data_IF_986037276051
#
_entry.id   IF_986037276051
#
_cell.length_a   1.000
_cell.length_b   1.000
_cell.length_c   1.000
_cell.angle_alpha   90.00
_cell.angle_beta   90.00
_cell.angle_gamma   90.00
#
_symmetry.space_group_name_H-M   'P 1'
#
loop_
_entity.id
_entity.type
_entity.pdbx_description
1 polymer ?
#
# COMPACT_ATOMS: atom_id res chain seq x y z
N UNK A 1 -72.35 -35.26 -38.72
CA UNK A 1 -70.93 -34.26 -39.50
C UNK A 1 -70.86 -33.22 -39.49
N UNK A 2 -69.93 -32.38 -38.93
CA UNK A 2 -69.36 -31.29 -39.02
C UNK A 2 -70.27 -30.01 -38.35
N UNK A 3 -69.46 -30.06 -37.20
CA UNK A 3 -69.47 -28.04 -36.71
C UNK A 3 -69.54 -26.89 -37.16
N UNK A 4 -70.07 -25.96 -37.28
CA UNK A 4 -69.04 -24.79 -37.44
C UNK A 4 -69.54 -23.72 -35.64
N UNK A 5 -68.27 -23.08 -35.83
CA UNK A 5 -67.94 -22.70 -34.93
C UNK A 5 -68.94 -20.77 -34.91
N UNK A 6 -69.06 -20.60 -33.30
CA UNK A 6 -69.01 -19.13 -32.90
C UNK A 6 -69.50 -17.72 -32.81
N UNK A 7 -69.65 -16.83 -32.75
CA UNK A 7 -69.16 -15.70 -31.43
C UNK A 7 -69.71 -15.11 -30.67
N UNK A 8 -69.29 -14.35 -29.60
CA UNK A 8 -69.47 -13.36 -29.17
C UNK A 8 -70.84 -12.68 -28.24
N UNK A 9 -70.44 -12.47 -27.00
CA UNK A 9 -69.62 -11.96 -26.44
C UNK A 9 -70.71 -11.22 -24.72
N UNK A 10 -69.66 -11.24 -23.73
CA UNK A 10 -70.39 -10.81 -22.49
C UNK A 10 -69.27 -10.44 -21.56
N UNK A 11 -68.88 -9.77 -21.01
CA UNK A 11 -67.72 -9.28 -19.80
C UNK A 11 -67.61 -9.45 -18.69
N UNK A 12 -66.50 -9.94 -18.04
CA UNK A 12 -66.62 -9.48 -16.27
C UNK A 12 -65.06 -9.03 -16.30
N UNK A 13 -65.20 -7.82 -15.37
CA UNK A 13 -64.19 -7.23 -14.93
C UNK A 13 -62.94 -7.84 -14.91
N UNK A 14 -61.88 -7.52 -14.91
CA UNK A 14 -60.70 -7.81 -14.64
C UNK A 14 -60.04 -7.17 -13.41
N UNK A 15 -60.04 -7.50 -12.20
CA UNK A 15 -59.35 -7.05 -11.20
C UNK A 15 -58.13 -7.00 -11.46
N UNK A 16 -57.06 -5.48 -11.74
CA UNK A 16 -56.00 -5.54 -12.36
C UNK A 16 -55.18 -5.28 -10.75
N UNK A 17 -54.60 -7.34 -10.62
CA UNK A 17 -53.46 -7.21 -9.46
C UNK A 17 -52.36 -6.26 -10.16
N UNK A 18 -52.72 -5.13 -9.22
CA UNK A 18 -50.86 -4.18 -8.91
C UNK A 18 -49.76 -5.13 -8.37
N UNK A 19 -49.51 -5.57 -9.79
CA UNK A 19 -47.91 -6.09 -9.36
C UNK A 19 -47.57 -5.03 -8.72
N UNK A 20 -46.68 -4.60 -7.65
CA UNK A 20 -45.94 -3.83 -6.94
C UNK A 20 -44.48 -4.43 -7.65
N UNK A 21 -43.85 -3.14 -8.47
CA UNK A 21 -42.52 -3.45 -8.89
C UNK A 21 -41.44 -3.88 -7.81
N UNK A 22 -40.74 -5.09 -8.13
CA UNK A 22 -39.94 -5.38 -6.82
C UNK A 22 -39.56 -3.66 -6.59
N UNK A 23 -39.26 -3.71 -5.51
CA UNK A 23 -38.45 -2.40 -4.97
C UNK A 23 -36.90 -2.41 -4.99
N UNK A 24 -36.78 -1.74 -6.07
CA UNK A 24 -34.97 -1.55 -6.45
C UNK A 24 -34.37 -1.29 -4.92
N UNK A 25 -33.75 -2.60 -4.57
CA UNK A 25 -33.23 -2.69 -3.13
C UNK A 25 -31.33 -2.23 -3.44
N UNK A 26 -31.04 -1.09 -3.06
CA UNK A 26 -29.84 -0.59 -3.46
C UNK A 26 -28.55 -1.31 -2.97
N UNK A 27 -28.01 -2.06 -4.18
CA UNK A 27 -26.98 -2.64 -4.01
C UNK A 27 -25.86 -1.85 -3.08
N UNK A 28 -25.04 -2.58 -1.68
CA UNK A 28 -24.03 -1.55 -1.17
C UNK A 28 -22.97 -1.78 -1.83
N UNK A 29 -21.62 -0.90 -1.75
CA UNK A 29 -20.86 -1.39 -2.22
C UNK A 29 -19.89 -1.70 -1.33
N UNK A 30 -18.74 -2.96 -1.67
CA UNK A 30 -17.84 -3.67 -1.09
C UNK A 30 -16.93 -2.86 -1.37
N UNK A 31 -15.75 -2.35 -0.87
CA UNK A 31 -14.56 -2.40 -1.07
C UNK A 31 -13.32 -2.97 -0.27
N UNK A 32 -12.32 -3.49 -1.08
CA UNK A 32 -11.51 -4.37 -0.64
C UNK A 32 -9.83 -4.07 -0.56
N UNK A 33 -9.07 -4.49 0.61
CA UNK A 33 -7.93 -4.12 0.80
C UNK A 33 -6.97 -5.33 1.13
N UNK A 34 -5.59 -4.96 0.84
CA UNK A 34 -4.68 -6.22 1.00
C UNK A 34 -3.49 -5.61 1.75
N UNK A 35 -2.66 -6.34 2.32
CA UNK A 35 -1.81 -5.76 3.37
C UNK A 35 -0.94 -6.96 3.81
N UNK A 36 0.51 -6.21 4.09
CA UNK A 36 1.45 -7.27 5.01
C UNK A 36 1.84 -8.41 4.22
N UNK A 37 1.78 -8.46 2.54
CA UNK A 37 2.19 -8.86 1.72
C UNK A 37 4.23 -8.98 1.86
N UNK A 38 4.82 -9.91 2.08
CA UNK A 38 6.42 -9.86 2.21
C UNK A 38 6.71 -9.59 1.15
N UNK A 39 7.61 -8.90 0.51
CA UNK A 39 7.93 -8.77 -1.10
C UNK A 39 9.70 -8.62 -0.79
N UNK A 40 10.40 -9.37 -1.85
CA UNK A 40 10.06 -10.10 -3.15
C UNK A 40 9.46 -11.39 -1.76
N UNK A 41 8.77 -12.01 -3.11
CA UNK A 41 8.19 -13.65 -3.02
C UNK A 41 8.99 -14.12 -3.21
N UNK A 42 9.50 -15.12 -3.07
CA UNK A 42 10.11 -16.46 -3.35
C UNK A 42 9.59 -17.61 -4.37
N UNK A 43 9.97 -17.84 -5.44
CA UNK A 43 8.87 -18.29 -6.39
C UNK A 43 8.83 -19.89 -5.96
N UNK A 44 7.84 -20.84 -6.54
CA UNK A 44 7.10 -21.69 -5.95
C UNK A 44 6.75 -22.03 -4.73
N UNK A 45 7.01 -21.06 -3.54
CA UNK A 45 6.47 -21.36 -2.66
C UNK A 45 5.45 -20.41 -1.62
N UNK A 46 4.71 -21.33 -0.72
CA UNK A 46 3.81 -20.30 -0.25
C UNK A 46 3.85 -19.38 0.48
N UNK A 47 3.44 -17.95 -0.04
CA UNK A 47 2.87 -16.63 0.51
C UNK A 47 1.17 -16.32 1.65
N UNK A 48 2.07 -15.53 2.21
CA UNK A 48 0.86 -15.27 3.61
C UNK A 48 0.46 -13.43 3.04
N UNK A 49 -0.57 -12.91 2.76
CA UNK A 49 -0.85 -11.60 2.91
C UNK A 49 -2.42 -11.25 3.75
N UNK A 50 -2.50 -10.47 4.38
CA UNK A 50 -4.26 -10.09 5.10
C UNK A 50 -4.96 -9.38 3.83
N UNK A 51 -5.63 -9.45 3.94
CA UNK A 51 -7.03 -9.51 3.19
C UNK A 51 -8.68 -8.67 3.80
N UNK A 52 -8.48 -7.43 3.90
CA UNK A 52 -9.96 -7.12 4.15
C UNK A 52 -10.97 -6.43 3.23
N UNK A 53 -13.02 -6.72 3.95
CA UNK A 53 -13.38 -6.17 2.86
C UNK A 53 -14.10 -4.87 3.92
N UNK A 54 -15.02 -4.12 3.71
CA UNK A 54 -16.09 -3.28 4.17
C UNK A 54 -16.91 -2.83 3.01
N UNK A 55 -18.53 -3.29 3.74
CA UNK A 55 -19.66 -2.35 3.18
C UNK A 55 -19.43 -0.61 3.18
N UNK A 56 -20.17 0.32 2.38
CA UNK A 56 -20.02 1.43 2.49
C UNK A 56 -21.16 1.53 3.17
N UNK A 57 -21.97 0.71 3.45
CA UNK A 57 -23.13 0.70 4.75
C UNK A 57 -22.37 -0.16 6.15
N UNK A 58 -21.75 -0.15 6.56
CA UNK A 58 -20.96 -0.62 7.43
C UNK A 58 -22.01 -2.17 7.84
N UNK A 59 -22.03 -2.76 6.68
CA UNK A 59 -22.55 -4.34 7.13
C UNK A 59 -22.13 -5.24 7.64
N UNK A 60 -22.42 -6.18 8.39
CA UNK A 60 -21.66 -7.20 9.02
C UNK A 60 -21.30 -8.32 7.49
N UNK A 61 -19.89 -8.57 7.31
CA UNK A 61 -19.24 -9.49 5.95
C UNK A 61 -18.66 -10.04 6.76
N UNK A 62 -18.91 -10.84 7.62
CA UNK A 62 -18.60 -11.93 8.81
C UNK A 62 -18.75 -13.01 7.65
N UNK A 63 -17.72 -14.01 7.47
CA UNK A 63 -18.22 -14.92 6.58
C UNK A 63 -17.88 -15.31 5.59
N UNK A 64 -17.96 -13.68 4.49
CA UNK A 64 -17.83 -13.29 3.06
C UNK A 64 -16.77 -13.98 2.88
N UNK A 65 -17.02 -15.00 1.59
CA UNK A 65 -16.06 -15.55 1.01
C UNK A 65 -14.86 -14.30 0.16
N UNK A 66 -13.63 -15.32 0.45
CA UNK A 66 -12.77 -14.25 -0.80
C UNK A 66 -12.04 -14.79 -1.52
N UNK A 67 -11.48 -14.39 -2.24
CA UNK A 67 -10.12 -15.13 -3.19
C UNK A 67 -9.46 -14.84 -4.31
N UNK A 68 -7.56 -14.63 -4.35
CA UNK A 68 -7.18 -14.24 -4.92
C UNK A 68 -6.74 -14.94 -6.23
N UNK A 69 -6.87 -13.78 -7.28
CA UNK A 69 -6.73 -14.60 -8.80
C UNK A 69 -6.01 -14.16 -9.21
N UNK A 70 -5.40 -15.18 -10.30
CA UNK A 70 -3.94 -14.34 -11.02
C UNK A 70 -4.42 -13.79 -12.09
N UNK A 71 -3.52 -13.40 -12.96
CA UNK A 71 -3.65 -12.25 -13.82
C UNK A 71 -4.82 -12.86 -15.25
N UNK A 72 -4.57 -14.40 -15.77
CA UNK A 72 -5.31 -15.38 -16.19
C UNK A 72 -7.21 -15.57 -15.49
N UNK A 73 -7.16 -15.23 -14.46
CA UNK A 73 -8.34 -15.38 -13.67
C UNK A 73 -8.39 -16.62 -13.03
N UNK A 74 -7.47 -17.14 -12.43
CA UNK A 74 -7.51 -18.53 -12.30
C UNK A 74 -7.02 -18.37 -10.66
N UNK A 75 -7.78 -19.02 -9.75
CA UNK A 75 -7.99 -18.85 -8.30
C UNK A 75 -6.54 -19.57 -8.02
N UNK A 76 -6.34 -18.87 -7.26
CA UNK A 76 -4.96 -19.13 -6.09
C UNK A 76 -5.25 -19.69 -4.72
N UNK A 77 -5.38 -18.84 -3.80
CA UNK A 77 -5.59 -18.89 -2.59
C UNK A 77 -7.46 -18.37 -2.03
N UNK A 78 -7.95 -18.87 -1.27
CA UNK A 78 -8.90 -18.24 -1.12
C UNK A 78 -9.50 -18.68 0.64
N UNK A 79 -10.30 -17.79 1.36
CA UNK A 79 -11.24 -17.92 2.84
C UNK A 79 -12.03 -17.62 3.06
N UNK A 80 -12.26 -17.76 4.35
CA UNK A 80 -13.57 -16.55 4.30
C UNK A 80 -12.84 -14.97 5.25
N UNK A 81 -14.02 -13.88 5.67
CA UNK A 81 -13.73 -13.39 6.68
C UNK A 81 -13.97 -13.56 7.77
N UNK A 82 -13.13 -13.03 8.80
CA UNK A 82 -13.06 -13.49 10.42
C UNK A 82 -14.69 -12.45 10.92
N UNK A 83 -15.21 -13.17 12.22
CA UNK A 83 -15.75 -12.77 12.90
C UNK A 83 -15.63 -10.84 13.54
N UNK A 84 -14.50 -10.91 13.45
CA UNK A 84 -14.18 -9.03 14.52
C UNK A 84 -13.29 -8.37 13.30
N UNK A 85 -14.04 -7.36 13.42
CA UNK A 85 -13.41 -6.02 12.74
C UNK A 85 -11.77 -5.99 13.02
N UNK A 86 -11.15 -5.37 12.38
CA UNK A 86 -9.55 -4.95 12.07
C UNK A 86 -9.50 -4.20 13.46
N UNK A 87 -8.27 -4.43 14.95
CA UNK A 87 -8.79 -3.38 15.59
C UNK A 87 -8.54 -1.82 15.34
N UNK A 88 -9.21 -1.07 15.97
CA UNK A 88 -9.65 0.60 15.49
C UNK A 88 -10.35 0.49 14.25
N UNK A 89 -10.96 -0.03 13.72
CA UNK A 89 -11.72 0.09 12.46
C UNK A 89 -13.18 -0.48 12.90
N UNK A 90 -14.25 0.42 12.46
CA UNK A 90 -15.15 0.01 13.25
C UNK A 90 -16.21 -1.63 11.57
N UNK A 91 -15.68 -1.26 10.81
CA UNK A 91 -16.22 -2.36 9.64
C UNK A 91 -15.24 -2.79 8.66
N UNK A 92 -14.25 -3.02 9.24
CA UNK A 92 -13.13 -4.03 7.97
C UNK A 92 -12.74 -5.10 8.60
N UNK A 93 -13.66 -5.94 8.09
CA UNK A 93 -13.88 -7.69 8.45
C UNK A 93 -12.78 -8.08 7.45
N UNK A 94 -11.47 -8.86 8.11
CA UNK A 94 -10.58 -9.39 7.14
C UNK A 94 -9.95 -10.51 7.91
N UNK A 95 -9.08 -11.47 7.03
CA UNK A 95 -8.77 -12.68 7.19
C UNK A 95 -7.34 -12.50 6.35
N UNK A 96 -6.17 -13.68 7.08
CA UNK A 96 -5.49 -14.09 6.38
C UNK A 96 -5.02 -15.13 4.95
N UNK A 97 -4.87 -14.93 4.01
CA UNK A 97 -4.97 -15.58 3.20
C UNK A 97 -3.44 -16.37 2.76
N UNK A 98 -3.57 -17.38 2.55
CA UNK A 98 -2.29 -18.30 1.83
C UNK A 98 -2.02 -18.15 0.23
N UNK A 99 -1.41 -18.12 -0.89
CA UNK A 99 -1.83 -18.48 -2.31
C UNK A 99 0.03 -19.18 -2.33
N UNK A 100 0.17 -20.18 -3.22
CA UNK A 100 1.12 -20.51 -4.14
C UNK A 100 1.53 -19.17 -4.82
N UNK A 101 3.21 -18.74 -4.51
CA UNK A 101 3.57 -17.86 -5.85
C UNK A 101 3.87 -18.49 -6.88
N UNK A 102 3.82 -18.08 -8.30
CA UNK A 102 4.42 -18.17 -9.38
C UNK A 102 5.81 -19.01 -9.44
N UNK A 103 6.04 -19.91 -10.06
CA UNK A 103 7.08 -20.80 -9.87
C UNK A 103 8.41 -20.00 -10.69
N UNK A 104 7.86 -18.53 -11.85
CA UNK A 104 9.17 -17.60 -12.63
C UNK A 104 9.09 -16.70 -11.48
N UNK A 105 10.20 -15.96 -11.26
CA UNK A 105 11.23 -15.14 -11.46
C UNK A 105 9.88 -13.92 -12.67
N UNK A 106 9.50 -12.75 -11.79
CA UNK A 106 9.06 -12.05 -12.52
C UNK A 106 7.97 -10.58 -11.61
N UNK A 107 7.74 -9.53 -12.05
CA UNK A 107 6.26 -9.07 -11.39
C UNK A 107 4.73 -9.57 -12.20
N UNK A 108 4.22 -9.39 -11.04
CA UNK A 108 2.66 -9.59 -10.98
C UNK A 108 1.90 -8.92 -10.91
N UNK A 109 0.61 -8.91 -10.96
CA UNK A 109 -0.81 -7.97 -10.96
C UNK A 109 -1.76 -9.29 -10.77
N UNK A 110 -2.35 -9.43 -9.74
CA UNK A 110 -3.05 -10.63 -9.09
C UNK A 110 -4.12 -10.11 -8.47
N UNK A 111 -5.49 -10.10 -8.01
CA UNK A 111 -6.67 -9.40 -8.20
C UNK A 111 -7.62 -10.72 -7.14
N UNK A 112 -7.50 -9.41 -5.60
CA UNK A 112 -8.62 -10.32 -5.02
C UNK A 112 -10.01 -9.94 -5.57
N UNK A 113 -10.80 -10.76 -5.04
CA UNK A 113 -12.31 -10.86 -5.17
C UNK A 113 -13.19 -11.13 -3.85
N UNK A 114 -13.94 -10.41 -4.05
CA UNK A 114 -14.85 -11.15 -2.36
C UNK A 114 -16.42 -11.92 -3.41
N UNK A 115 -16.69 -12.59 -2.86
CA UNK A 115 -17.83 -13.35 -3.41
C UNK A 115 -19.30 -12.27 -3.19
N UNK A 116 -20.20 -12.62 -3.28
CA UNK A 116 -21.47 -12.18 -3.07
C UNK A 116 -22.48 -12.65 -2.13
N UNK A 117 -22.05 -12.69 -0.61
CA UNK A 117 -22.83 -13.66 0.30
C UNK A 117 -24.16 -13.20 0.46
N UNK A 118 -24.93 -12.01 0.11
CA UNK A 118 -26.51 -11.62 -0.67
C UNK A 118 -26.58 -10.90 -1.66
N UNK A 119 -27.73 -10.99 -1.97
CA UNK A 119 -28.41 -10.22 -3.49
C UNK A 119 -28.48 -8.53 -2.81
N UNK A 120 -27.22 -8.12 -1.90
CA UNK A 120 -27.65 -6.68 -1.64
C UNK A 120 -26.37 -6.46 -1.82
N UNK A 121 -25.13 -6.90 -1.54
CA UNK A 121 -23.65 -6.81 -2.10
C UNK A 121 -23.07 -7.12 -3.12
N UNK A 122 -22.69 -6.04 -3.76
CA UNK A 122 -21.81 -6.06 -5.05
C UNK A 122 -20.71 -6.76 -4.91
N UNK A 123 -20.27 -7.59 -5.55
CA UNK A 123 -19.06 -8.00 -5.54
C UNK A 123 -18.10 -7.50 -5.38
N UNK A 124 -17.21 -7.08 -4.62
CA UNK A 124 -15.79 -6.10 -4.61
C UNK A 124 -14.75 -6.79 -5.41
N UNK A 125 -13.74 -6.08 -5.81
CA UNK A 125 -12.84 -6.48 -6.85
C UNK A 125 -11.49 -5.33 -6.70
N UNK A 126 -10.32 -5.86 -5.98
CA UNK A 126 -9.40 -4.97 -5.95
C UNK A 126 -7.56 -5.48 -6.31
N UNK A 127 -6.64 -5.02 -6.89
CA UNK A 127 -5.93 -5.33 -7.73
C UNK A 127 -4.42 -5.30 -6.59
N UNK A 128 -3.75 -6.08 -6.34
CA UNK A 128 -2.01 -6.08 -5.92
C UNK A 128 -0.80 -6.59 -6.28
N UNK A 129 0.09 -5.48 -6.20
CA UNK A 129 0.99 -6.26 -7.29
C UNK A 129 2.45 -6.80 -6.48
N UNK A 130 3.20 -7.50 -6.87
CA UNK A 130 4.35 -7.94 -6.02
C UNK A 130 5.31 -8.79 -7.29
N UNK A 131 6.21 -9.13 -6.67
CA UNK A 131 7.58 -9.23 -7.13
C UNK A 131 7.66 -10.73 -6.39
N UNK A 132 8.41 -11.71 -7.65
CA UNK A 132 9.08 -12.76 -6.95
C UNK A 132 9.87 -13.15 -7.82
N UNK A 133 11.18 -13.47 -6.66
CA UNK A 133 12.36 -13.75 -6.85
C UNK A 133 12.93 -15.31 -6.92
N UNK A 134 13.97 -15.77 -7.65
CA UNK A 134 14.58 -16.88 -6.99
C UNK A 134 14.56 -17.16 -5.75
N UNK A 135 14.59 -18.50 -5.39
CA UNK A 135 15.10 -18.87 -3.69
C UNK A 135 16.59 -18.02 -3.21
N UNK A 136 16.76 -17.58 -2.12
CA UNK A 136 18.33 -16.86 -2.26
C UNK A 136 19.22 -18.27 -2.14
N UNK A 137 20.75 -18.05 -2.30
CA UNK A 137 21.04 -18.98 -2.84
C UNK A 137 22.82 -18.26 -1.80
N UNK A 138 23.04 -17.42 -2.01
CA UNK A 138 24.23 -16.73 -1.17
C UNK A 138 23.89 -15.74 -0.10
N UNK A 139 24.53 -15.12 0.28
CA UNK A 139 24.63 -14.29 1.61
C UNK A 139 25.99 -13.29 1.07
N UNK A 140 24.95 -11.98 1.16
CA UNK A 140 26.44 -10.91 0.62
C UNK A 140 26.12 -9.99 1.83
N UNK A 141 27.56 -9.55 2.34
CA UNK A 141 28.04 -8.47 3.21
C UNK A 141 28.30 -7.26 2.83
N UNK A 142 28.01 -6.19 3.04
CA UNK A 142 27.70 -4.90 2.78
C UNK A 142 28.61 -4.41 4.11
N UNK A 143 29.73 -3.92 3.96
CA UNK A 143 30.82 -3.04 4.77
C UNK A 143 30.67 -1.38 4.11
N UNK A 144 29.97 -0.67 4.79
CA UNK A 144 30.30 0.93 4.36
C UNK A 144 30.84 2.06 5.57
N UNK A 145 32.06 2.53 4.94
CA UNK A 145 32.61 3.52 5.48
C UNK A 145 33.23 4.64 4.90
N UNK A 146 32.95 5.81 5.49
CA UNK A 146 33.30 6.79 5.22
C UNK A 146 34.86 7.10 4.48
N UNK A 147 34.98 7.31 3.36
CA UNK A 147 36.13 7.93 2.49
C UNK A 147 37.52 8.35 3.07
N UNK A 148 37.32 9.30 3.89
CA UNK A 148 38.45 10.06 4.00
C UNK A 148 39.60 9.17 6.05
N UNK A 149 38.02 9.28 6.47
CA UNK A 149 38.30 8.72 8.01
C UNK A 149 38.59 7.44 8.50
N UNK A 150 37.51 6.44 7.22
CA UNK A 150 37.44 5.16 7.56
C UNK A 150 36.98 4.19 8.08
N UNK A 151 36.11 5.77 8.93
CA UNK A 151 35.38 5.05 9.89
C UNK A 151 33.81 4.63 9.43
N UNK A 152 33.28 3.51 10.08
CA UNK A 152 32.11 2.76 10.15
C UNK A 152 30.96 3.86 10.11
N UNK A 153 30.27 3.55 9.06
CA UNK A 153 28.98 4.29 9.09
C UNK A 153 27.42 3.54 9.34
N UNK A 154 27.01 3.86 10.50
CA UNK A 154 25.80 3.39 10.77
C UNK A 154 24.22 4.03 10.01
N UNK A 155 23.22 3.07 9.96
CA UNK A 155 22.03 3.01 9.81
C UNK A 155 22.22 4.04 8.00
N UNK A 156 22.34 3.52 7.65
CA UNK A 156 22.90 3.43 5.83
C UNK A 156 22.01 2.52 5.49
N UNK A 157 20.89 3.32 4.01
CA UNK A 157 19.58 2.53 3.73
C UNK A 157 20.86 1.96 2.29
N UNK A 158 20.80 0.69 1.92
CA UNK A 158 21.39 -0.18 1.21
C UNK A 158 20.41 -0.67 0.36
N UNK A 159 20.63 -0.18 -0.96
CA UNK A 159 19.42 -1.15 -1.80
C UNK A 159 20.62 -1.99 -3.01
N UNK A 160 20.16 -3.58 -3.16
CA UNK A 160 20.75 -4.29 -3.92
C UNK A 160 19.85 -4.81 -4.87
N UNK A 161 19.77 -3.84 -6.00
CA UNK A 161 18.42 -4.29 -7.03
C UNK A 161 16.96 -4.23 -6.27
N UNK A 162 16.51 -4.87 -6.03
CA UNK A 162 14.69 -4.91 -4.61
C UNK A 162 15.01 -5.34 -3.69
N UNK A 163 16.18 -5.78 -2.87
CA UNK A 163 16.65 -6.11 -2.10
C UNK A 163 16.65 -4.85 -1.13
N UNK A 164 16.73 -4.74 0.18
CA UNK A 164 16.69 -3.54 1.22
C UNK A 164 17.76 -4.14 2.15
N UNK A 165 18.31 -3.62 2.68
CA UNK A 165 18.94 -3.63 3.80
C UNK A 165 19.62 -2.15 4.83
N UNK A 166 19.71 -2.50 6.35
CA UNK A 166 20.32 -1.15 6.58
C UNK A 166 21.69 -1.47 7.57
N UNK A 167 22.95 -0.67 7.95
CA UNK A 167 23.61 -0.91 8.15
C UNK A 167 23.80 -1.02 10.00
N UNK A 168 24.39 -1.94 10.52
CA UNK A 168 24.70 -1.53 12.18
C UNK A 168 25.81 -0.52 12.47
N UNK A 169 25.90 -0.04 13.72
CA UNK A 169 26.63 0.44 14.10
C UNK A 169 28.44 -0.03 13.93
N UNK A 170 28.30 -1.04 13.06
CA UNK A 170 29.85 -2.05 13.04
C UNK A 170 29.80 -1.05 11.62
N UNK A 171 29.17 -0.83 10.87
CA UNK A 171 29.14 0.24 9.14
C UNK A 171 28.60 -1.39 7.79
N UNK A 172 28.09 -2.32 9.13
CA UNK A 172 27.76 -4.05 8.41
C UNK A 172 26.27 -3.88 8.19
N UNK A 173 26.11 -4.06 6.74
CA UNK A 173 24.72 -5.04 6.49
C UNK A 173 24.74 -6.27 5.79
N UNK A 174 23.85 -7.29 6.21
CA UNK A 174 23.76 -8.53 5.51
C UNK A 174 22.53 -8.66 5.17
N UNK A 175 22.62 -9.63 3.51
CA UNK A 175 21.27 -9.72 2.62
C UNK A 175 21.69 -10.82 2.23
N UNK A 176 20.23 -11.54 1.92
CA UNK A 176 20.54 -12.87 1.32
C UNK A 176 19.75 -12.98 -0.42
N UNK A 177 20.40 -12.72 -1.20
CA UNK A 177 20.20 -12.46 -2.57
C UNK A 177 20.24 -14.03 -3.40
N UNK A 178 19.55 -14.18 -4.77
CA UNK A 178 20.21 -15.45 -5.69
C UNK A 178 21.06 -14.79 -6.11
N UNK A 179 21.90 -15.85 -7.38
CA UNK A 179 22.63 -15.61 -7.93
C UNK A 179 22.59 -14.83 -9.07
N UNK A 180 23.24 -13.46 -9.48
CA UNK A 180 23.04 -12.47 -10.44
C UNK A 180 23.97 -11.30 -10.19
N UNK A 181 24.03 -9.99 -11.26
CA UNK A 181 24.60 -8.73 -11.44
C UNK A 181 23.30 -8.13 -10.76
N UNK A 182 23.68 -7.39 -9.62
CA UNK A 182 22.89 -5.94 -8.81
C UNK A 182 23.74 -4.80 -8.95
N UNK A 183 22.66 -3.65 -9.05
CA UNK A 183 23.22 -2.91 -8.87
C UNK A 183 22.68 -2.26 -7.28
N UNK A 184 23.84 -1.94 -6.58
CA UNK A 184 24.23 -1.55 -5.06
C UNK A 184 24.26 -0.24 -4.91
N UNK A 185 23.11 0.22 -4.21
CA UNK A 185 23.15 1.93 -3.49
C UNK A 185 23.20 2.20 -2.20
N UNK A 186 23.72 2.59 -1.77
CA UNK A 186 24.25 3.14 -0.80
C UNK A 186 23.51 5.24 -0.15
N UNK A 187 22.46 5.20 0.58
CA UNK A 187 21.88 6.48 1.22
C UNK A 187 21.80 6.58 2.20
N UNK A 188 22.69 7.80 2.76
CA UNK A 188 22.43 8.36 3.88
C UNK A 188 22.80 9.79 4.14
N UNK A 189 21.76 10.68 4.58
CA UNK A 189 21.92 11.91 5.00
C UNK A 189 23.22 12.41 5.18
N UNK A 190 24.24 13.75 4.56
CA UNK A 190 24.77 14.15 5.29
C UNK A 190 26.03 13.40 4.35
N UNK A 191 25.77 12.40 3.57
CA UNK A 191 26.57 11.71 1.99
C UNK A 191 26.29 11.51 1.16
N UNK A 192 27.37 11.47 -0.16
CA UNK A 192 27.12 11.45 -1.35
C UNK A 192 26.65 10.07 -1.60
N UNK A 193 25.66 10.01 -2.75
CA UNK A 193 25.02 8.62 -3.14
C UNK A 193 25.99 8.20 -3.88
N UNK A 194 25.80 6.55 -3.04
CA UNK A 194 27.27 5.93 -3.92
C UNK A 194 26.19 4.57 -4.43
N UNK A 195 26.35 4.78 -5.90
CA UNK A 195 26.25 3.55 -7.12
C UNK A 195 27.14 2.76 -7.39
N UNK A 196 27.10 1.24 -7.18
CA UNK A 196 28.01 0.41 -7.77
C UNK A 196 27.80 -0.67 -8.29
N UNK A 197 28.23 -1.84 -9.17
CA UNK A 197 27.65 -3.27 -9.22
C UNK A 197 28.36 -3.93 -9.06
N UNK A 198 27.99 -5.17 -8.53
CA UNK A 198 27.89 -6.30 -7.77
C UNK A 198 27.64 -7.59 -8.73
N UNK A 199 28.88 -8.43 -8.89
CA UNK A 199 28.14 -9.98 -9.42
C UNK A 199 28.34 -11.03 -8.30
N UNK A 200 27.06 -11.40 -8.41
CA UNK A 200 27.23 -12.27 -6.88
C UNK A 200 26.87 -13.79 -7.92
N UNK A 201 27.79 -14.32 -7.50
CA UNK A 201 28.22 -15.64 -7.93
C UNK A 201 28.96 -17.24 -6.67
N UNK A 202 28.37 -16.04 -5.15
CA UNK A 202 28.93 -16.82 -4.34
C UNK A 202 28.72 -16.20 -3.07
N UNK A 203 28.72 -16.63 -1.68
CA UNK A 203 29.05 -15.48 -0.49
C UNK A 203 29.71 -14.35 -1.00
N UNK A 204 29.52 -13.08 -0.64
CA UNK A 204 30.76 -12.18 -0.66
C UNK A 204 30.69 -10.90 0.40
N UNK A 205 31.64 -10.31 0.10
CA UNK A 205 32.00 -9.15 1.22
C UNK A 205 32.37 -8.04 0.21
N UNK A 206 31.74 -6.44 0.41
CA UNK A 206 31.99 -5.70 -0.65
C UNK A 206 32.13 -4.64 0.78
N UNK A 207 33.46 -3.61 0.61
CA UNK A 207 33.61 -2.44 0.92
C UNK A 207 33.38 -1.42 -0.05
N UNK A 208 32.41 -0.43 0.88
CA UNK A 208 31.60 0.74 -0.06
C UNK A 208 32.18 2.00 0.63
N UNK A 209 32.96 2.88 -0.04
CA UNK A 209 33.34 3.83 0.69
C UNK A 209 32.67 5.01 0.26
N UNK A 210 32.06 5.80 1.60
CA UNK A 210 31.21 6.83 0.70
C UNK A 210 31.53 8.05 1.45
N UNK A 211 31.56 9.55 0.25
CA UNK A 211 32.25 10.89 1.26
C UNK A 211 31.26 11.23 1.33
N UNK A 212 31.75 11.88 2.52
CA UNK A 212 30.50 13.54 3.49
C UNK A 212 30.41 14.08 1.95
N UNK A 213 28.73 14.38 2.19
CA UNK A 213 28.28 15.31 1.41
C UNK A 213 29.08 16.70 1.47
N UNK A 214 29.27 17.63 0.68
CA UNK A 214 29.69 18.52 0.80
C UNK A 214 28.45 19.74 1.30
N UNK A 215 28.36 20.20 2.43
CA UNK A 215 27.37 21.26 2.21
C UNK A 215 26.83 21.66 1.34
N UNK A 216 25.78 22.11 0.72
CA UNK A 216 25.45 22.93 -0.37
C UNK A 216 25.62 24.42 0.13
N UNK A 217 26.27 25.57 -0.78
CA UNK A 217 26.77 26.41 -0.11
C UNK A 217 24.91 27.08 -0.51
N UNK A 218 24.59 27.66 0.98
CA UNK A 218 23.59 27.92 0.78
C UNK A 218 23.28 29.14 -0.31
N UNK A 219 22.64 29.29 -1.62
CA UNK A 219 22.59 31.03 -2.59
C UNK A 219 21.77 31.06 -1.97
N UNK A 220 20.71 31.02 -0.49
CA UNK A 220 19.63 31.56 0.13
C UNK A 220 19.91 31.19 1.58
N UNK A 221 21.19 32.35 1.97
CA UNK A 221 21.00 32.70 3.69
C UNK A 221 19.86 33.61 3.85
N UNK A 222 19.19 33.41 5.31
CA UNK A 222 18.31 33.71 5.23
C UNK A 222 17.59 35.59 5.01
N UNK A 223 16.87 35.72 3.73
CA UNK A 223 16.41 37.17 4.31
C UNK A 223 16.06 37.57 5.36
N UNK A 224 16.99 38.06 6.02
CA UNK A 224 16.01 39.23 6.99
C UNK A 224 15.35 39.83 6.68
N UNK A 225 14.16 39.51 7.46
CA UNK A 225 12.63 40.61 7.10
C UNK A 225 13.52 42.08 7.61
N UNK A 226 13.84 42.63 6.60
CA UNK A 226 14.19 44.20 7.25
C UNK A 226 12.82 44.78 7.82
N UNK A 227 12.80 45.42 8.96
CA UNK A 227 11.58 45.63 9.23
C UNK A 227 11.16 47.07 8.76
N UNK A 228 10.07 46.55 7.94
CA UNK A 228 9.68 47.68 6.76
C UNK A 228 9.26 48.86 7.69
N UNK A 229 10.27 49.98 7.62
CA UNK A 229 10.04 51.47 8.18
C UNK A 229 8.50 51.81 8.25
N UNK A 230 7.80 51.50 8.84
CA UNK A 230 6.35 51.98 9.04
C UNK A 230 6.59 53.52 9.31
N UNK A 231 6.90 54.41 7.72
CA UNK A 231 6.40 55.84 7.88
C UNK A 231 5.00 56.53 8.66
N UNK A 232 5.91 56.32 9.96
CA UNK A 232 4.79 57.33 11.06
C UNK A 232 4.81 58.89 10.81
N UNK A 233 3.42 59.11 9.83
CA UNK A 233 2.91 60.27 9.81
C UNK A 233 2.60 60.88 11.22
N UNK A 234 3.40 61.77 11.67
CA UNK A 234 3.10 62.41 12.76
C UNK A 234 1.91 62.78 12.70
N UNK A 235 1.13 62.94 13.74
CA UNK A 235 0.18 64.13 14.28
C UNK A 235 0.27 63.96 15.58
N UNK A 236 0.44 65.59 15.85
CA UNK A 236 0.35 66.17 17.56
C UNK A 236 -1.37 65.72 18.41
N UNK A 237 -0.59 66.06 19.51
CA UNK A 237 -2.22 65.95 20.30
C UNK A 237 -3.23 64.58 21.20
N UNK A 238 -2.80 65.07 22.11
CA UNK A 238 -2.98 65.07 23.87
C UNK A 238 -3.01 63.90 24.50
N UNK A 239 -2.83 64.87 26.15
CA UNK A 239 -3.00 63.68 26.99
C UNK A 239 -4.21 63.15 27.36
N UNK A 240 -3.99 61.52 28.16
CA UNK A 240 -4.80 61.74 29.29
C UNK A 240 -5.23 60.05 29.26
N UNK A 241 -5.42 59.75 30.33
CA UNK A 241 -6.04 58.35 31.26
C UNK A 241 -5.92 57.07 30.78
N UNK A 242 -5.07 56.35 31.84
CA UNK A 242 -5.44 54.73 32.22
C UNK A 242 -6.88 54.38 31.98
N UNK A 243 -6.65 52.89 31.65
CA UNK A 243 -7.63 51.73 32.12
C UNK A 243 -6.44 50.45 32.14
N UNK A 244 -6.19 49.83 33.72
CA UNK A 244 -6.09 48.59 33.85
C UNK A 244 -7.33 47.90 32.77
N UNK A 245 -7.98 46.49 32.48
CA UNK A 245 -8.08 44.88 32.84
C UNK A 245 -7.49 44.14 32.40
N UNK A 246 -7.02 43.06 33.40
CA UNK A 246 -6.74 41.71 33.19
C UNK A 246 -8.03 40.92 32.54
N UNK A 247 -8.17 39.79 31.88
CA UNK A 247 -8.74 38.38 32.34
C UNK A 247 -8.48 37.56 31.26
N UNK A 248 -8.41 36.03 30.77
CA UNK A 248 -7.95 34.79 32.06
C UNK A 248 -7.76 34.13 31.27
#
# INVERSE_FOLDING_TARGET
MVSPESPFSAASRGARLLVSKPEDVASHETSLAVWDLASPVVTGRRATLKVGAACSCGCDLTGTAVAIHTEAGRPVGSGTLGAAPWPGTSALYWTELDFAAPDTEGSYSWTLQSGAPEPLHQQGSSAFRFITVNPPEHRVTLKVVERQTGAPIDAVELRLGIFRATTNEAGVAQVEVPGGAYDVTAWKIGYEILSSRADVAGDISIQLEVAAAADPEQPYGPRLCAPQERRGVVRRHGPSLALRFAFR
#
